data_IF_855823214492
#
_entry.id   IF_855823214492
#
_cell.length_a   1.000
_cell.length_b   1.000
_cell.length_c   1.000
_cell.angle_alpha   90.00
_cell.angle_beta   90.00
_cell.angle_gamma   90.00
#
_symmetry.space_group_name_H-M   'P 1'
#
loop_
_entity.id
_entity.type
_entity.pdbx_description
1 polymer ?
#
# COMPACT_ATOMS: atom_id res chain seq x y z
N UNK A 1 14.98 23.59 1.07
CA UNK A 1 14.39 23.01 1.83
C UNK A 1 14.64 20.87 1.53
N UNK A 2 15.04 20.42 2.11
CA UNK A 2 15.25 18.59 2.23
C UNK A 2 13.85 17.93 2.22
N UNK A 3 14.32 17.18 1.32
CA UNK A 3 12.47 15.93 0.61
C UNK A 3 12.48 15.59 1.62
N UNK A 4 11.08 15.05 1.94
CA UNK A 4 10.89 14.57 3.11
C UNK A 4 11.08 12.80 2.95
N UNK A 5 11.70 12.50 4.29
CA UNK A 5 12.31 11.19 3.97
C UNK A 5 10.99 10.56 4.39
N UNK A 6 10.38 9.55 3.80
CA UNK A 6 9.25 8.23 3.98
C UNK A 6 9.34 6.79 3.39
N UNK A 7 9.17 5.86 4.28
CA UNK A 7 9.16 4.72 4.19
C UNK A 7 8.12 4.34 3.76
N UNK A 8 7.63 3.76 2.34
CA UNK A 8 6.37 2.90 2.03
C UNK A 8 6.27 1.09 2.20
N UNK A 9 5.81 0.90 2.63
CA UNK A 9 6.00 -0.80 2.98
C UNK A 9 4.17 -1.33 2.39
N UNK A 10 4.41 -2.16 1.39
CA UNK A 10 2.99 -3.26 0.64
C UNK A 10 3.19 -4.67 1.34
N UNK A 11 2.13 -5.23 1.95
CA UNK A 11 2.24 -6.71 2.34
C UNK A 11 0.85 -6.67 1.63
N UNK A 12 1.71 -7.62 0.43
CA UNK A 12 -0.11 -7.87 -0.28
C UNK A 12 -0.52 -9.67 0.20
N UNK A 13 -1.76 -9.57 0.33
CA UNK A 13 -2.46 -10.78 0.51
C UNK A 13 -3.90 -11.73 -0.53
N UNK A 14 -3.19 -12.39 -0.82
CA UNK A 14 -4.27 -13.45 -1.57
C UNK A 14 -4.89 -13.28 -0.94
N UNK A 15 -6.91 -13.69 -1.19
CA UNK A 15 -7.44 -13.93 -0.03
C UNK A 15 -8.47 -15.43 -1.25
N UNK A 16 -8.09 -16.49 -0.60
CA UNK A 16 -8.94 -17.96 -0.83
C UNK A 16 -10.05 -18.14 -1.18
N UNK A 17 -10.89 -17.59 0.15
CA UNK A 17 -12.06 -17.41 0.37
C UNK A 17 -13.18 -16.44 -0.43
N UNK A 18 -12.34 -15.64 -1.44
CA UNK A 18 -12.93 -14.61 -1.88
C UNK A 18 -12.74 -14.58 -3.36
N UNK A 19 -11.71 -15.44 -3.84
CA UNK A 19 -11.09 -15.99 -4.81
C UNK A 19 -12.15 -17.16 -5.71
N UNK A 20 -12.05 -17.27 -7.04
CA UNK A 20 -12.25 -18.50 -7.66
C UNK A 20 -11.94 -18.62 -9.34
N UNK A 21 -10.43 -19.55 -8.93
CA UNK A 21 -9.50 -19.33 -9.85
C UNK A 21 -9.92 -19.97 -10.56
N UNK A 22 -11.22 -20.65 -11.09
CA UNK A 22 -11.58 -21.86 -12.12
C UNK A 22 -12.14 -20.87 -13.16
N UNK A 23 -13.39 -19.94 -12.62
CA UNK A 23 -13.60 -18.59 -13.36
C UNK A 23 -12.91 -17.51 -13.44
N UNK A 24 -11.60 -17.28 -12.86
CA UNK A 24 -10.54 -16.33 -13.57
C UNK A 24 -10.54 -14.94 -12.42
N UNK A 25 -11.32 -15.37 -11.47
CA UNK A 25 -12.04 -14.20 -10.45
C UNK A 25 -10.56 -14.10 -9.25
N UNK A 26 -9.78 -13.38 -8.72
CA UNK A 26 -8.62 -13.65 -8.19
C UNK A 26 -8.64 -12.15 -7.29
N UNK A 27 -8.67 -12.47 -5.71
CA UNK A 27 -9.37 -11.64 -4.71
C UNK A 27 -8.06 -11.42 -4.05
N UNK A 28 -7.38 -10.20 -3.94
CA UNK A 28 -6.48 -9.61 -3.15
C UNK A 28 -6.50 -8.58 -2.20
N UNK A 29 -5.88 -8.58 -0.93
CA UNK A 29 -6.06 -7.64 0.11
C UNK A 29 -4.60 -7.18 -0.33
N UNK A 30 -4.21 -6.02 0.70
CA UNK A 30 -2.93 -5.05 0.83
C UNK A 30 -2.81 -4.44 1.83
N UNK A 31 -2.15 -4.51 3.10
CA UNK A 31 -2.16 -3.52 3.92
C UNK A 31 -0.88 -2.60 3.57
N UNK A 32 -0.86 -1.07 3.58
CA UNK A 32 0.36 -0.44 3.21
C UNK A 32 0.50 0.23 4.48
N UNK A 33 1.54 0.67 5.25
CA UNK A 33 2.40 1.29 5.84
C UNK A 33 3.67 2.26 5.64
N UNK A 34 3.04 3.74 5.76
CA UNK A 34 4.00 4.68 5.52
C UNK A 34 4.14 5.30 6.72
N UNK A 35 5.43 5.41 6.46
CA UNK A 35 6.10 5.95 7.57
C UNK A 35 6.74 7.01 7.44
N UNK A 36 6.65 7.93 8.66
CA UNK A 36 7.56 9.69 8.09
C UNK A 36 9.14 9.41 8.94
N UNK A 37 10.66 9.01 8.20
CA UNK A 37 11.55 8.73 9.09
C UNK A 37 12.63 9.43 9.93
N UNK A 38 11.16 11.36 8.71
CA UNK A 38 12.08 12.39 9.09
C UNK A 38 12.19 13.42 10.07
N UNK A 39 12.60 14.19 9.76
CA UNK A 39 12.73 14.79 11.24
C UNK A 39 11.42 16.36 11.00
N UNK A 40 10.67 16.49 10.10
CA UNK A 40 9.44 17.23 10.02
C UNK A 40 8.20 16.52 10.11
N UNK A 41 7.32 17.46 10.14
CA UNK A 41 6.23 16.67 9.68
C UNK A 41 5.35 16.78 8.62
N UNK A 42 4.69 15.95 8.03
CA UNK A 42 4.58 15.57 6.67
C UNK A 42 3.01 14.99 6.68
N UNK A 43 2.30 15.37 5.28
CA UNK A 43 1.02 15.49 4.78
C UNK A 43 0.86 14.03 3.54
N UNK A 44 0.02 13.42 4.14
CA UNK A 44 -0.31 12.69 2.51
C UNK A 44 -1.37 13.12 1.97
N UNK A 45 -0.97 13.80 0.66
CA UNK A 45 -2.65 14.57 0.06
C UNK A 45 -3.11 13.91 -0.92
N UNK A 46 -2.41 12.70 -1.36
CA UNK A 46 -2.87 12.03 -2.70
C UNK A 46 -1.78 10.58 -2.82
N UNK A 47 -3.14 9.59 -3.38
CA UNK A 47 -2.37 8.44 -4.44
C UNK A 47 -2.55 7.86 -5.27
N UNK A 48 -1.97 7.18 -6.33
CA UNK A 48 -2.00 7.08 -7.61
C UNK A 48 -1.46 5.56 -7.93
N UNK A 49 -2.36 4.86 -8.31
CA UNK A 49 -2.22 3.33 -8.76
C UNK A 49 -1.68 3.03 -9.85
N UNK A 50 -1.16 2.50 -10.13
CA UNK A 50 -0.75 2.28 -11.84
C UNK A 50 -1.65 0.80 -12.58
#
# INVERSE_FOLDING_TARGET
>A
MHPPEITVNVRPQYLPEQSDPDNQQYAFAYTVTIRNTGTASVQLIARHWF
#
